data_IF_003679905897
#
_entry.id   IF_003679905897
#
_cell.length_a   1.000
_cell.length_b   1.000
_cell.length_c   1.000
_cell.angle_alpha   90.00
_cell.angle_beta   90.00
_cell.angle_gamma   90.00
#
_symmetry.space_group_name_H-M   'P 1'
#
loop_
_entity.id
_entity.type
_entity.pdbx_description
1 polymer ?
#
# COMPACT_ATOMS: atom_id res chain seq x y z
N UNK A 1 28.06 18.59 17.34
CA UNK A 1 28.02 18.87 16.52
C UNK A 1 27.19 18.42 15.48
N UNK A 2 26.14 17.92 15.27
CA UNK A 2 25.21 17.54 14.13
C UNK A 2 23.77 18.16 14.47
N UNK A 3 23.16 18.78 15.42
CA UNK A 3 22.45 19.42 15.09
C UNK A 3 21.81 20.47 14.17
N UNK A 4 22.95 21.41 13.86
CA UNK A 4 22.64 21.69 12.38
C UNK A 4 23.17 22.13 11.14
N UNK A 5 23.26 20.25 10.09
CA UNK A 5 23.25 19.84 9.12
C UNK A 5 21.74 19.02 9.00
N UNK A 6 21.12 18.58 10.11
CA UNK A 6 20.01 18.04 9.75
C UNK A 6 18.72 18.79 9.56
N UNK A 7 18.37 19.62 10.10
CA UNK A 7 17.46 20.84 10.14
C UNK A 7 17.21 21.39 8.75
N UNK A 8 18.37 21.76 8.23
CA UNK A 8 18.30 22.99 6.55
C UNK A 8 18.06 21.61 5.44
N UNK A 9 18.71 20.67 5.62
CA UNK A 9 18.97 20.01 4.16
C UNK A 9 17.27 18.70 4.45
N UNK A 10 16.85 18.35 5.24
CA UNK A 10 15.23 18.01 5.18
C UNK A 10 14.44 19.33 4.64
N UNK A 11 14.35 20.48 4.66
CA UNK A 11 13.52 21.19 4.27
C UNK A 11 13.38 21.78 2.85
N UNK A 12 14.28 21.24 2.34
CA UNK A 12 14.61 21.28 1.17
C UNK A 12 14.73 20.42 0.01
N UNK A 13 13.92 19.30 0.82
CA UNK A 13 14.19 18.23 -0.20
C UNK A 13 12.60 17.20 0.45
N UNK A 14 11.59 17.96 0.76
CA UNK A 14 10.64 17.64 1.54
C UNK A 14 9.14 18.16 0.91
N UNK A 15 8.80 18.92 0.20
CA UNK A 15 8.18 19.99 -0.59
C UNK A 15 6.94 18.74 -1.07
N UNK A 16 5.68 19.36 -1.34
CA UNK A 16 4.92 18.65 -2.60
C UNK A 16 5.28 19.93 -3.62
N UNK A 17 5.88 19.70 -5.06
CA UNK A 17 6.04 20.46 -6.15
C UNK A 17 4.83 21.06 -6.89
N UNK A 18 4.00 19.90 -6.70
CA UNK A 18 2.67 20.31 -7.63
C UNK A 18 1.61 18.99 -7.09
N UNK A 19 0.41 18.93 -7.67
CA UNK A 19 -0.52 18.16 -7.39
C UNK A 19 -1.95 18.53 -8.50
N UNK A 20 -1.85 17.45 -9.30
CA UNK A 20 -2.79 17.83 -10.51
C UNK A 20 -4.02 17.13 -10.35
N UNK A 21 -5.56 17.39 -10.06
CA UNK A 21 -6.23 16.48 -9.76
C UNK A 21 -7.34 15.95 -11.45
N UNK A 22 -6.72 16.86 -12.62
CA UNK A 22 -7.26 16.42 -13.83
C UNK A 22 -6.58 14.81 -13.81
N UNK A 23 -5.33 14.94 -14.18
CA UNK A 23 -4.41 14.00 -14.60
C UNK A 23 -4.17 13.09 -13.31
N UNK A 24 -4.73 13.27 -11.92
CA UNK A 24 -4.29 12.36 -11.35
C UNK A 24 -3.24 12.35 -10.50
N UNK A 25 -2.51 13.06 -10.17
CA UNK A 25 -0.67 13.43 -10.12
C UNK A 25 -0.38 13.98 -9.24
N UNK A 26 0.52 13.46 -8.37
CA UNK A 26 1.37 14.85 -7.30
C UNK A 26 2.86 14.51 -7.42
N UNK A 27 3.64 15.75 -8.05
CA UNK A 27 5.06 15.61 -8.38
C UNK A 27 5.16 16.17 -6.61
N UNK A 28 6.06 15.41 -6.25
CA UNK A 28 7.09 15.41 -4.84
C UNK A 28 8.57 15.17 -4.68
N UNK A 29 9.05 16.18 -4.00
CA UNK A 29 10.81 15.96 -3.77
C UNK A 29 11.00 14.43 -2.78
N UNK A 30 12.24 13.92 -3.01
CA UNK A 30 11.95 12.75 -2.71
C UNK A 30 12.46 12.58 -0.90
N UNK A 31 12.49 13.60 -0.49
CA UNK A 31 12.53 13.67 1.05
C UNK A 31 10.98 13.82 1.92
N UNK A 32 10.58 14.24 1.12
CA UNK A 32 8.72 13.62 1.62
C UNK A 32 8.74 12.60 2.11
N UNK A 33 7.56 12.85 3.51
CA UNK A 33 7.22 11.68 4.36
C UNK A 33 6.40 11.53 3.91
N UNK A 34 5.82 9.95 3.81
CA UNK A 34 4.72 9.43 2.98
C UNK A 34 3.27 9.60 3.40
N UNK A 35 3.30 9.55 4.47
CA UNK A 35 2.23 10.16 5.43
C UNK A 35 1.46 11.30 4.59
N UNK A 36 2.73 12.44 4.76
CA UNK A 36 2.43 13.55 4.00
C UNK A 36 2.09 14.23 2.93
N UNK A 37 2.58 12.94 2.31
CA UNK A 37 1.84 12.78 0.60
C UNK A 37 0.76 12.23 0.54
N UNK A 38 0.32 11.00 1.34
CA UNK A 38 -0.89 10.79 1.58
C UNK A 38 -1.87 11.60 1.87
N UNK A 39 -1.51 12.74 3.00
CA UNK A 39 -2.88 13.94 3.73
C UNK A 39 -2.79 14.75 2.45
N UNK A 40 -1.87 15.29 1.64
CA UNK A 40 -1.86 15.95 0.86
C UNK A 40 -2.86 15.84 -0.56
N UNK A 41 -2.67 14.04 -0.84
CA UNK A 41 -3.78 13.37 -1.79
C UNK A 41 -5.17 13.26 -1.50
N UNK A 42 -5.44 12.70 0.08
CA UNK A 42 -6.84 12.77 0.56
C UNK A 42 -7.12 14.70 0.73
N UNK A 43 -6.41 15.51 0.83
CA UNK A 43 -7.52 16.90 0.93
C UNK A 43 -7.39 17.56 -0.30
N UNK A 44 -7.03 16.44 -1.29
CA UNK A 44 -7.42 16.95 -2.72
C UNK A 44 -8.21 16.33 -3.24
N UNK A 45 -9.39 15.35 -2.44
CA UNK A 45 -10.34 14.04 -2.82
C UNK A 45 -9.47 13.23 -3.14
N UNK A 46 -8.04 12.83 -3.37
CA UNK A 46 -7.46 11.36 -4.00
C UNK A 46 -7.17 10.84 -2.97
N UNK A 47 -6.42 9.30 -3.62
CA UNK A 47 -5.72 8.24 -3.01
C UNK A 47 -4.30 8.51 -3.35
N UNK A 48 -3.53 8.51 -2.93
CA UNK A 48 -2.23 7.56 -2.82
C UNK A 48 -1.89 6.36 -2.02
N UNK A 49 -2.00 5.70 -3.05
CA UNK A 49 -2.62 4.19 -1.98
C UNK A 49 -0.96 3.20 -1.88
N UNK A 50 0.22 3.78 -1.29
CA UNK A 50 1.07 2.96 -0.79
C UNK A 50 0.83 3.30 0.89
N UNK A 51 0.52 2.09 0.89
CA UNK A 51 0.37 1.91 2.96
C UNK A 51 1.36 0.84 3.45
N UNK A 52 2.03 1.41 4.44
CA UNK A 52 3.38 0.79 5.19
C UNK A 52 3.02 1.11 6.16
N UNK A 53 3.67 0.30 7.09
CA UNK A 53 3.63 0.31 8.78
C UNK A 53 4.59 1.72 9.18
N UNK A 54 5.36 1.87 8.23
CA UNK A 54 6.26 3.35 8.62
C UNK A 54 5.93 4.03 7.94
N UNK A 55 5.03 4.20 7.64
CA UNK A 55 4.16 6.00 6.50
C UNK A 55 4.68 7.44 7.70
N UNK A 56 4.40 6.57 8.87
CA UNK A 56 4.92 8.12 9.53
C UNK A 56 6.02 8.44 9.49
N UNK A 57 7.46 7.89 9.13
CA UNK A 57 8.84 8.13 9.17
C UNK A 57 9.62 7.64 7.42
N UNK A 58 8.77 6.86 6.99
CA UNK A 58 9.92 6.51 5.71
C UNK A 58 9.64 7.95 4.72
N UNK A 59 10.22 8.18 3.64
CA UNK A 59 10.68 9.35 2.80
C UNK A 59 10.01 8.43 1.11
N UNK A 60 9.68 9.02 0.27
CA UNK A 60 9.41 8.94 -1.12
C UNK A 60 10.74 8.03 -1.94
N UNK A 61 11.35 9.02 -1.83
CA UNK A 61 13.13 8.49 -2.27
C UNK A 61 13.38 7.05 -1.76
N UNK A 62 13.10 6.68 -0.65
CA UNK A 62 13.68 5.46 0.56
C UNK A 62 12.79 4.36 -0.02
N UNK A 63 11.30 4.74 -0.35
CA UNK A 63 9.94 4.24 -0.45
C UNK A 63 10.82 3.69 -2.34
N UNK A 64 11.03 4.38 -3.11
CA UNK A 64 11.21 4.76 -4.53
C UNK A 64 12.73 3.60 -4.92
N UNK A 65 13.72 3.63 -4.21
CA UNK A 65 14.94 2.95 -3.88
C UNK A 65 14.90 1.18 -3.66
N UNK A 66 14.26 1.34 -3.01
CA UNK A 66 13.89 -0.18 -2.30
C UNK A 66 12.43 -0.69 -3.09
N UNK A 67 11.69 -0.36 -3.86
CA UNK A 67 10.48 -0.53 -4.64
C UNK A 67 9.83 -0.88 -3.55
N UNK A 68 9.49 -0.29 -2.88
CA UNK A 68 8.63 -0.10 -1.48
C UNK A 68 7.19 -0.96 -2.14
N UNK A 69 6.84 -2.46 -1.33
CA UNK A 69 5.38 -2.45 -1.46
C UNK A 69 4.78 -2.61 0.01
N UNK A 70 3.68 -2.58 -0.10
CA UNK A 70 2.64 -1.82 1.09
C UNK A 70 1.26 -3.36 1.22
N UNK A 71 0.98 -3.06 1.96
CA UNK A 71 -0.67 -3.94 2.47
C UNK A 71 -1.64 -3.93 0.76
N UNK A 72 -1.52 -2.93 0.11
CA UNK A 72 -2.58 -2.38 -1.24
C UNK A 72 -1.95 -3.03 -1.82
N UNK A 73 -0.69 -3.43 -2.37
CA UNK A 73 -0.14 -4.25 -4.05
C UNK A 73 -1.14 -5.23 -4.44
N UNK A 74 -2.14 -5.85 -3.93
CA UNK A 74 -3.00 -6.26 -5.24
C UNK A 74 -3.72 -5.64 -5.85
N UNK A 75 -4.28 -4.34 -5.44
CA UNK A 75 -4.71 -3.36 -6.81
C UNK A 75 -4.11 -2.74 -7.21
N UNK A 76 -2.97 -1.98 -6.32
CA UNK A 76 -2.19 -0.78 -7.30
C UNK A 76 -0.89 -0.95 -6.84
N UNK A 77 -0.30 -2.16 -6.85
CA UNK A 77 0.91 -2.26 -7.10
C UNK A 77 2.16 -1.85 -6.39
N UNK A 78 3.34 -2.05 -6.60
CA UNK A 78 4.65 -1.14 -5.53
C UNK A 78 4.82 -0.10 -6.21
N UNK A 79 5.59 0.31 -5.36
CA UNK A 79 5.98 1.78 -5.97
C UNK A 79 6.11 2.26 -7.19
N UNK A 80 7.14 1.04 -7.96
CA UNK A 80 7.55 1.64 -9.18
C UNK A 80 5.87 1.64 -10.06
N UNK A 81 4.77 0.58 -9.87
CA UNK A 81 3.50 0.91 -10.39
C UNK A 81 2.91 2.24 -10.34
N UNK A 82 3.63 2.47 -9.26
CA UNK A 82 2.61 4.25 -8.69
C UNK A 82 3.45 5.32 -8.89
N UNK A 83 4.58 5.43 -9.75
CA UNK A 83 5.45 5.90 -10.86
C UNK A 83 5.27 6.49 -11.93
N UNK A 84 5.23 7.69 -12.63
CA UNK A 84 5.18 8.00 -13.69
C UNK A 84 5.96 9.12 -14.44
N UNK A 85 7.19 9.62 -13.21
CA UNK A 85 8.36 10.41 -13.61
C UNK A 85 9.22 10.34 -12.54
N UNK A 86 10.05 10.26 -12.80
CA UNK A 86 11.42 10.81 -11.53
C UNK A 86 12.79 11.74 -12.28
N UNK A 87 13.17 12.53 -10.98
CA UNK A 87 14.28 13.47 -11.19
C UNK A 87 15.15 12.55 -10.57
N UNK A 88 16.86 12.28 -11.28
CA UNK A 88 17.64 11.48 -10.39
C UNK A 88 19.09 12.33 -10.61
N UNK A 89 19.95 12.61 -9.80
CA UNK A 89 21.52 13.04 -10.02
C UNK A 89 22.39 11.51 -9.81
N UNK A 90 23.00 11.77 -11.37
CA UNK A 90 23.77 9.89 -11.46
C UNK A 90 24.96 10.55 -11.06
N UNK A 91 25.76 9.50 -10.87
CA UNK A 91 27.41 9.09 -10.17
C UNK A 91 28.11 10.46 -10.86
N UNK A 92 28.13 10.60 -12.29
CA UNK A 92 28.91 11.47 -12.50
C UNK A 92 28.40 12.94 -11.83
N UNK A 93 27.02 13.34 -11.71
CA UNK A 93 26.53 14.86 -11.16
C UNK A 93 25.39 14.81 -12.03
N UNK A 94 25.23 14.58 -13.14
CA UNK A 94 24.38 15.08 -14.15
C UNK A 94 23.06 14.87 -13.41
N UNK A 95 22.32 15.85 -13.77
CA UNK A 95 20.46 15.81 -12.90
C UNK A 95 19.90 15.15 -14.34
N UNK A 96 19.14 14.08 -14.48
CA UNK A 96 18.18 13.20 -15.70
C UNK A 96 16.88 13.65 -14.68
N UNK A 97 16.16 14.79 -15.73
CA UNK A 97 14.97 14.84 -15.29
C UNK A 97 13.82 14.09 -16.53
N UNK A 98 13.13 13.52 -15.71
CA UNK A 98 12.11 12.30 -16.20
C UNK A 98 11.08 12.83 -15.45
N UNK A 99 10.99 13.77 -14.91
CA UNK A 99 9.45 14.28 -14.37
C UNK A 99 8.32 14.80 -15.44
N UNK A 100 7.46 13.55 -15.54
CA UNK A 100 6.64 13.41 -16.87
C UNK A 100 5.19 12.46 -16.05
N UNK A 101 4.10 13.36 -16.14
CA UNK A 101 2.94 12.67 -15.57
C UNK A 101 1.92 12.04 -16.64
N UNK A 102 3.05 11.99 -17.77
CA UNK A 102 2.18 10.92 -18.94
C UNK A 102 1.99 9.33 -18.52
N UNK A 103 0.76 8.67 -18.68
CA UNK A 103 0.30 6.99 -18.54
C UNK A 103 0.47 6.69 -19.03
N UNK A 104 0.79 6.89 -20.91
CA UNK A 104 0.94 5.99 -21.84
C UNK A 104 2.12 6.92 -22.54
N UNK A 105 3.64 6.62 -21.93
CA UNK A 105 4.76 7.04 -22.87
C UNK A 105 5.63 5.62 -23.41
N UNK A 106 5.47 5.76 -24.60
CA UNK A 106 6.16 4.62 -25.65
C UNK A 106 7.42 5.17 -26.12
N UNK A 107 7.87 5.97 -25.42
CA UNK A 107 9.62 6.40 -26.25
C UNK A 107 10.56 6.26 -25.42
N UNK A 108 11.07 5.89 -26.42
CA UNK A 108 12.49 4.71 -25.62
C UNK A 108 12.44 3.62 -24.68
N UNK A 109 13.19 3.42 -23.96
CA UNK A 109 13.30 2.69 -22.87
C UNK A 109 12.65 3.33 -21.81
N UNK A 110 12.21 2.55 -20.89
CA UNK A 110 11.67 3.12 -19.42
C UNK A 110 12.67 3.38 -18.49
N UNK A 111 13.71 4.39 -18.54
CA UNK A 111 14.68 4.43 -17.59
C UNK A 111 14.45 4.78 -16.27
N UNK A 112 12.75 4.70 -15.53
CA UNK A 112 12.32 4.96 -14.06
C UNK A 112 12.73 3.66 -13.65
N UNK A 113 12.61 2.34 -14.34
CA UNK A 113 12.47 1.17 -13.75
C UNK A 113 14.02 0.65 -13.38
N UNK A 114 14.87 1.11 -14.01
CA UNK A 114 16.29 1.20 -13.81
C UNK A 114 16.71 1.54 -12.26
N UNK A 115 16.38 3.04 -11.98
CA UNK A 115 16.44 3.62 -10.60
C UNK A 115 15.88 3.14 -9.38
N UNK A 116 13.89 2.35 -9.82
CA UNK A 116 13.43 2.23 -8.97
C UNK A 116 13.82 0.63 -8.61
N UNK A 117 14.37 0.77 -7.55
CA UNK A 117 14.90 -0.57 -6.64
C UNK A 117 16.23 -0.40 -7.14
N UNK A 118 17.07 0.49 -7.05
CA UNK A 118 18.41 0.21 -7.24
C UNK A 118 19.47 0.67 -6.00
N UNK A 119 18.56 0.99 -5.02
CA UNK A 119 19.12 1.31 -3.61
C UNK A 119 20.62 2.45 -3.58
N UNK A 120 20.02 3.40 -4.49
CA UNK A 120 21.26 4.39 -4.50
C UNK A 120 22.81 3.86 -5.35
N UNK A 121 22.56 2.41 -6.26
CA UNK A 121 23.82 2.00 -7.23
C UNK A 121 23.91 2.47 -8.37
N UNK A 122 22.78 3.32 -8.64
CA UNK A 122 22.77 3.69 -9.94
C UNK A 122 22.78 5.17 -10.21
N UNK A 123 21.88 6.29 -8.86
CA UNK A 123 22.32 7.29 -9.24
C UNK A 123 21.16 7.79 -7.81
N UNK A 124 21.25 8.87 -7.43
CA UNK A 124 20.19 9.54 -6.52
C UNK A 124 18.58 10.13 -6.80
N UNK A 125 18.03 9.52 -6.49
CA UNK A 125 16.20 9.71 -6.92
C UNK A 125 15.55 11.28 -5.94
N UNK A 126 16.01 12.49 -6.81
CA UNK A 126 15.65 13.50 -5.62
C UNK A 126 14.13 14.00 -5.70
N UNK A 127 13.53 13.84 -7.21
CA UNK A 127 12.02 13.78 -6.95
C UNK A 127 11.47 12.55 -7.55
N UNK A 128 9.97 12.51 -8.08
CA UNK A 128 8.99 11.80 -8.65
C UNK A 128 7.60 12.38 -8.74
N UNK A 129 7.11 12.17 -10.08
CA UNK A 129 5.90 12.20 -10.30
C UNK A 129 4.91 10.85 -10.08
N UNK A 130 3.98 11.13 -8.86
CA UNK A 130 3.38 9.74 -8.71
C UNK A 130 1.97 9.60 -9.15
N UNK A 131 1.25 8.70 -8.99
CA UNK A 131 0.26 8.32 -9.52
C UNK A 131 -1.34 8.51 -8.24
N UNK A 132 -2.34 9.18 -8.19
CA UNK A 132 -3.13 9.51 -7.87
C UNK A 132 -4.13 8.71 -8.21
N UNK A 133 -5.17 8.17 -7.07
CA UNK A 133 -6.42 7.56 -7.67
C UNK A 133 -7.79 8.13 -7.03
N UNK A 134 -8.65 8.06 -7.08
CA UNK A 134 -10.09 8.75 -6.93
C UNK A 134 -10.31 7.24 -5.52
N UNK A 135 -10.54 7.96 -4.33
CA UNK A 135 -10.67 7.80 -3.35
C UNK A 135 -11.52 7.22 -3.17
N UNK A 136 -11.91 5.53 -2.86
CA UNK A 136 -12.96 5.12 -2.51
C UNK A 136 -14.53 5.09 -1.00
N UNK A 137 -15.12 5.17 -1.81
CA UNK A 137 -16.44 5.36 -0.78
C UNK A 137 -16.69 4.83 0.13
N UNK A 138 -16.54 3.24 -0.06
CA UNK A 138 -16.20 2.75 1.20
C UNK A 138 -15.14 1.69 1.54
N UNK A 139 -15.01 1.23 2.01
CA UNK A 139 -13.86 -0.35 2.60
C UNK A 139 -14.43 -1.19 3.71
N UNK A 140 -13.87 -2.46 3.17
CA UNK A 140 -14.82 -3.15 4.45
C UNK A 140 -13.57 -4.46 4.57
N UNK A 141 -13.21 -4.44 5.61
CA UNK A 141 -12.03 -5.30 6.42
C UNK A 141 -12.67 -6.71 6.70
N UNK A 142 -12.22 -7.68 6.85
CA UNK A 142 -12.82 -9.36 7.67
C UNK A 142 -10.58 -9.85 8.18
N UNK A 143 -11.07 -9.90 9.69
CA UNK A 143 -10.23 -10.81 9.74
C UNK A 143 -10.64 -12.39 10.10
N UNK A 144 -10.45 -13.36 9.26
CA UNK A 144 -10.75 -14.43 9.37
C UNK A 144 -9.85 -15.66 9.92
N UNK A 145 -10.26 -17.19 10.31
CA UNK A 145 -9.34 -18.15 10.92
C UNK A 145 -9.86 -19.20 9.93
N UNK A 146 -8.47 -19.79 9.32
CA UNK A 146 -8.42 -20.77 8.67
C UNK A 146 -7.38 -21.62 9.43
N UNK A 147 -7.67 -23.41 9.12
CA UNK A 147 -7.27 -24.32 9.38
C UNK A 147 -5.76 -24.69 8.56
N UNK A 148 -5.68 -24.03 7.39
CA UNK A 148 -4.74 -24.33 6.63
C UNK A 148 -4.19 -23.29 5.57
N UNK A 149 -3.00 -23.43 5.05
CA UNK A 149 -2.97 -22.73 3.83
C UNK A 149 -3.36 -23.01 2.40
N UNK A 150 -3.70 -24.08 2.63
CA UNK A 150 -4.29 -24.11 0.77
C UNK A 150 -6.21 -23.74 1.20
N UNK A 151 -6.56 -23.96 2.54
CA UNK A 151 -7.76 -22.91 2.62
C UNK A 151 -7.54 -21.46 2.30
N UNK A 152 -6.57 -20.70 2.81
CA UNK A 152 -6.10 -19.37 2.36
C UNK A 152 -5.27 -19.18 0.96
N UNK A 153 -5.51 -20.12 0.53
CA UNK A 153 -4.91 -20.18 -0.95
C UNK A 153 -5.73 -19.94 -1.97
N UNK A 154 -7.28 -20.70 -1.66
CA UNK A 154 -8.64 -21.33 -2.34
C UNK A 154 -9.14 -20.08 -1.64
N UNK A 155 -9.62 -19.17 -0.73
CA UNK A 155 -10.05 -18.34 -0.22
C UNK A 155 -9.50 -16.98 -0.92
N UNK A 156 -8.15 -16.80 -1.41
CA UNK A 156 -7.51 -15.70 -2.07
C UNK A 156 -8.28 -15.97 -3.61
N UNK A 157 -8.29 -17.30 -3.95
CA UNK A 157 -8.86 -17.16 -5.10
C UNK A 157 -10.11 -16.84 -5.75
N UNK A 158 -10.78 -17.16 -4.39
CA UNK A 158 -12.42 -16.88 -4.44
C UNK A 158 -12.52 -15.39 -4.12
N UNK A 159 -12.14 -14.46 -3.66
CA UNK A 159 -11.75 -13.47 -2.90
C UNK A 159 -11.41 -12.23 -4.37
N UNK A 160 -10.40 -12.96 -5.29
CA UNK A 160 -10.32 -12.16 -6.73
C UNK A 160 -11.56 -12.39 -7.67
N UNK A 161 -11.68 -13.87 -7.57
CA UNK A 161 -13.10 -13.63 -8.76
C UNK A 161 -14.31 -12.91 -7.80
N UNK A 162 -14.53 -12.97 -7.25
CA UNK A 162 -15.91 -12.17 -6.33
C UNK A 162 -15.18 -10.77 -6.33
N UNK A 163 -14.15 -10.36 -5.89
CA UNK A 163 -14.29 -8.53 -5.58
C UNK A 163 -13.70 -8.19 -6.85
N UNK A 164 -12.79 -8.82 -8.06
CA UNK A 164 -11.80 -7.98 -8.74
C UNK A 164 -10.72 -7.07 -8.59
N UNK A 165 -10.51 -6.19 -9.20
CA UNK A 165 -10.45 -5.18 -9.13
C UNK A 165 -10.35 -4.43 -7.41
N UNK A 166 -11.58 -4.83 -6.66
CA UNK A 166 -12.20 -4.05 -5.47
C UNK A 166 -11.12 -4.74 -4.31
N UNK A 167 -10.65 -5.50 -4.41
CA UNK A 167 -9.64 -6.57 -3.66
C UNK A 167 -8.84 -5.54 -3.49
N UNK A 168 -8.63 -5.12 -2.31
CA UNK A 168 -7.29 -4.15 -1.92
C UNK A 168 -6.21 -4.96 -1.53
N UNK A 169 -6.34 -5.42 -0.62
CA UNK A 169 -5.36 -6.09 0.85
C UNK A 169 -6.01 -7.71 1.03
N UNK A 170 -4.72 -8.83 1.23
CA UNK A 170 -4.89 -9.98 1.48
C UNK A 170 -3.76 -9.90 2.25
N UNK A 171 -3.68 -10.59 3.55
CA UNK A 171 -3.03 -10.72 4.50
C UNK A 171 -2.72 -11.79 5.17
N UNK A 172 -1.69 -13.28 5.24
CA UNK A 172 -1.52 -14.35 5.74
C UNK A 172 -0.66 -14.07 7.15
N UNK A 173 -1.72 -14.68 7.88
CA UNK A 173 -0.72 -15.02 9.42
C UNK A 173 -0.77 -16.17 9.97
N UNK A 174 0.37 -16.79 10.82
CA UNK A 174 0.56 -17.54 11.66
C UNK A 174 0.03 -17.45 12.89
N UNK A 175 -1.19 -18.30 13.60
CA UNK A 175 -1.23 -18.06 15.11
C UNK A 175 0.00 -18.02 15.75
N UNK A 176 0.74 -18.52 15.78
CA UNK A 176 2.11 -18.43 16.55
C UNK A 176 2.33 -16.81 16.42
N UNK A 177 2.24 -16.00 15.24
CA UNK A 177 2.73 -14.43 15.33
C UNK A 177 1.59 -13.44 16.40
N UNK A 178 0.28 -13.79 16.13
CA UNK A 178 -0.68 -13.65 16.89
C UNK A 178 -0.48 -13.67 18.27
N UNK A 179 -0.36 -15.01 18.77
CA UNK A 179 0.25 -15.48 20.38
C UNK A 179 1.18 -14.85 20.82
N UNK A 180 2.47 -14.45 19.98
CA UNK A 180 3.75 -13.54 20.37
C UNK A 180 2.85 -11.98 20.35
N UNK A 181 1.74 -11.44 19.62
CA UNK A 181 1.59 -10.51 19.59
C UNK A 181 1.17 -10.17 21.25
N UNK A 182 0.25 -10.85 21.63
CA UNK A 182 -0.51 -10.91 22.92
C UNK A 182 0.30 -11.07 24.44
N UNK A 183 1.19 -12.45 24.16
CA UNK A 183 2.40 -12.15 24.78
C UNK A 183 3.27 -11.11 25.42
N UNK A 184 3.83 -10.78 24.55
CA UNK A 184 5.14 -9.45 24.15
C UNK A 184 4.15 -8.29 24.92
N UNK A 185 2.31 -8.11 24.40
CA UNK A 185 1.95 -7.04 24.42
C UNK A 185 0.46 -7.15 25.36
N UNK A 186 0.64 -7.27 26.35
CA UNK A 186 -0.35 -8.18 27.09
C UNK A 186 -1.68 -6.70 27.23
N UNK A 187 -1.85 -5.95 26.94
CA UNK A 187 -2.59 -4.90 26.70
C UNK A 187 -3.50 -5.17 25.42
N UNK A 188 -2.56 -6.02 24.04
CA UNK A 188 -3.48 -6.17 23.46
C UNK A 188 -4.32 -7.35 23.36
N UNK A 189 -5.13 -7.15 22.55
CA UNK A 189 -6.62 -8.39 22.48
C UNK A 189 -6.89 -8.93 21.51
N UNK A 190 -6.93 -9.95 21.11
CA UNK A 190 -6.93 -10.74 19.96
C UNK A 190 -8.99 -10.73 19.92
N UNK A 191 -9.42 -10.67 18.54
CA UNK A 191 -10.66 -10.41 18.40
C UNK A 191 -11.49 -11.56 18.10
N UNK A 192 -10.56 -12.83 18.98
CA UNK A 192 -11.24 -13.86 18.83
C UNK A 192 -11.26 -14.38 20.41
N UNK A 193 -11.87 -15.42 20.48
CA UNK A 193 -11.83 -15.95 22.01
C UNK A 193 -11.83 -17.65 21.65
N UNK A 194 -11.36 -18.24 22.39
CA UNK A 194 -11.71 -19.92 22.79
C UNK A 194 -10.75 -20.54 21.42
N UNK A 195 -11.32 -21.70 20.67
CA UNK A 195 -10.94 -22.61 19.62
C UNK A 195 -10.53 -20.99 19.02
N UNK A 196 -11.32 -20.66 18.25
CA UNK A 196 -10.84 -19.84 17.29
C UNK A 196 -9.80 -18.98 17.59
N UNK A 197 -9.39 -18.17 18.62
CA UNK A 197 -8.39 -17.75 19.24
C UNK A 197 -6.66 -18.54 18.93
N UNK A 198 -7.00 -20.00 18.75
CA UNK A 198 -6.12 -20.93 18.76
C UNK A 198 -5.75 -21.28 16.68
N UNK A 199 -6.51 -21.10 16.42
CA UNK A 199 -6.72 -21.23 14.77
C UNK A 199 -4.98 -20.99 14.43
N UNK A 200 -4.27 -22.02 13.86
CA UNK A 200 -3.33 -22.32 12.97
C UNK A 200 -2.81 -21.09 12.14
N UNK A 201 -3.75 -20.10 11.49
CA UNK A 201 -3.87 -19.38 10.31
C UNK A 201 -5.10 -18.47 10.26
N UNK A 202 -4.42 -17.34 10.02
CA UNK A 202 -5.42 -16.22 9.71
C UNK A 202 -5.17 -15.33 9.23
N UNK A 203 -6.62 -14.93 8.09
CA UNK A 203 -6.12 -14.19 6.64
C UNK A 203 -6.59 -12.49 6.96
N UNK A 204 -6.30 -11.51 6.85
CA UNK A 204 -6.83 -10.41 6.83
C UNK A 204 -7.02 -10.38 5.18
N UNK A 205 -8.55 -9.83 5.17
CA UNK A 205 -8.87 -9.44 4.09
C UNK A 205 -9.46 -8.28 3.71
N UNK A 206 -9.07 -7.29 2.50
CA UNK A 206 -9.96 -6.00 2.52
C UNK A 206 -10.42 -5.50 1.20
N UNK A 207 -11.16 -5.38 1.03
CA UNK A 207 -12.22 -4.41 0.00
C UNK A 207 -11.89 -3.47 0.29
N UNK A 208 -12.32 -2.43 -0.87
CA UNK A 208 -12.52 -1.15 -1.41
C UNK A 208 -13.18 -1.10 -2.75
N UNK A 209 -14.29 -0.42 -2.09
CA UNK A 209 -15.52 0.14 -3.25
C UNK A 209 -15.48 1.81 -3.34
N UNK A 210 -15.65 1.99 -5.41
CA UNK A 210 -15.79 3.42 -5.27
C UNK A 210 -17.79 3.67 -5.60
N UNK A 211 -19.07 2.58 -5.19
CA UNK A 211 -19.92 2.97 -5.82
C UNK A 211 -20.83 2.99 -4.22
N UNK A 212 -20.73 2.11 -2.86
CA UNK A 212 -21.27 2.73 -1.72
C UNK A 212 -20.99 1.48 -1.07
N UNK A 213 -21.55 2.13 0.11
CA UNK A 213 -21.40 0.99 1.80
C UNK A 213 -22.11 -0.15 1.58
N UNK A 214 -23.03 0.01 0.99
CA UNK A 214 -23.96 -1.17 0.75
C UNK A 214 -23.49 -2.05 -0.31
N UNK A 215 -23.21 -1.55 -1.53
CA UNK A 215 -22.65 -2.56 -2.32
C UNK A 215 -21.20 -3.12 -2.12
N UNK A 216 -20.54 -2.12 -1.53
CA UNK A 216 -19.10 -3.29 -0.51
C UNK A 216 -19.20 -4.45 -0.27
N UNK A 217 -20.53 -3.90 1.08
CA UNK A 217 -20.87 -4.82 2.16
C UNK A 217 -21.76 -5.90 1.39
N UNK A 218 -23.03 -5.82 0.57
CA UNK A 218 -23.05 -6.79 -0.03
C UNK A 218 -22.39 -8.02 -0.45
N UNK A 219 -21.28 -7.36 -1.74
CA UNK A 219 -20.35 -8.16 -2.23
C UNK A 219 -19.08 -8.97 -1.14
N UNK A 220 -18.81 -7.91 -0.28
CA UNK A 220 -17.94 -8.74 1.26
C UNK A 220 -18.93 -9.64 1.72
N UNK A 221 -20.31 -9.86 2.08
CA UNK A 221 -20.87 -11.02 2.47
C UNK A 221 -21.18 -11.74 2.19
N UNK A 222 -21.03 -11.91 0.62
CA UNK A 222 -21.39 -12.57 -0.20
C UNK A 222 -20.76 -13.75 -0.42
N UNK A 223 -18.93 -13.04 -0.63
CA UNK A 223 -17.49 -13.97 -0.47
C UNK A 223 -17.31 -14.85 0.44
N UNK A 224 -17.87 -13.80 1.69
CA UNK A 224 -17.42 -15.02 2.95
C UNK A 224 -18.47 -15.55 2.85
N UNK A 225 -19.38 -15.53 3.01
CA UNK A 225 -20.79 -16.52 3.05
C UNK A 225 -20.63 -17.84 2.16
N UNK A 226 -19.99 -17.79 0.95
CA UNK A 226 -19.80 -18.77 -0.07
C UNK A 226 -17.83 -19.27 0.54
N UNK A 227 -17.45 -18.74 0.84
CA UNK A 227 -15.89 -19.33 1.60
C UNK A 227 -16.35 -19.95 2.68
N UNK A 228 -17.54 -19.56 3.65
CA UNK A 228 -18.29 -20.26 5.23
C UNK A 228 -18.84 -21.07 4.65
N UNK A 229 -19.17 -21.70 3.87
CA UNK A 229 -20.82 -22.70 3.15
C UNK A 229 -19.53 -23.92 2.67
N UNK A 230 -18.31 -23.42 1.89
CA UNK A 230 -16.99 -23.82 1.35
C UNK A 230 -16.25 -24.82 2.52
N UNK A 231 -16.21 -24.19 3.60
CA UNK A 231 -15.79 -24.67 5.02
C UNK A 231 -14.38 -24.53 4.99
N UNK A 232 -14.05 -23.35 4.22
CA UNK A 232 -12.81 -22.52 4.26
C UNK A 232 -12.34 -21.24 4.63
N UNK A 233 -13.45 -21.20 5.99
CA UNK A 233 -13.27 -20.11 6.96
C UNK A 233 -13.69 -20.65 7.83
N UNK A 234 -13.84 -20.68 9.28
CA UNK A 234 -14.48 -21.50 10.26
C UNK A 234 -15.27 -20.11 10.89
N UNK A 235 -14.25 -19.27 11.32
CA UNK A 235 -15.00 -17.89 11.72
C UNK A 235 -14.14 -16.29 11.33
N UNK A 236 -15.13 -15.41 10.91
CA UNK A 236 -15.40 -14.04 10.03
C UNK A 236 -15.51 -13.18 11.33
N UNK A 237 -14.68 -12.16 11.59
CA UNK A 237 -14.58 -10.68 11.96
C UNK A 237 -14.75 -9.39 11.04
N UNK A 238 -16.07 -9.01 10.66
CA UNK A 238 -16.15 -7.44 9.53
C UNK A 238 -15.96 -6.46 10.11
N UNK A 239 -15.29 -5.55 9.85
CA UNK A 239 -15.71 -4.36 10.13
C UNK A 239 -15.94 -3.71 9.00
N UNK A 240 -16.85 -2.64 9.12
CA UNK A 240 -17.08 -1.88 7.82
C UNK A 240 -16.64 -0.32 8.26
#
# INVERSE_FOLDING_TARGET
MLRSLVGSEMCIRDRVRALDTDNDTITVEAGCILQAVQEAAANAGRLFPLSLAAEGSCTIGGNLATNAGGTQVLRYGNTRDLTLGLEVVTAEGEIWDGLRGLRKDNTGYDLRDLYIGSEGTLGIITAATLKLFPRPVASCTALLTLDSIDNAVELLSRARAGFGAALTGFELMSGDCLQAVVRLFPQQRLPFDGESAASPWFALLELSDSESETHARERFETVLGDAIEAGLVNLSLIHI
#
